data_IF_087040518060
#
_entry.id   IF_087040518060
#
_cell.length_a   1.000
_cell.length_b   1.000
_cell.length_c   1.000
_cell.angle_alpha   90.00
_cell.angle_beta   90.00
_cell.angle_gamma   90.00
#
_symmetry.space_group_name_H-M   'P 1'
#
loop_
_entity.id
_entity.type
_entity.pdbx_description
1 polymer ?
#
# COMPACT_ATOMS: atom_id res chain seq x y z
N UNK A 1 64.68 -20.94 -26.74
CA UNK A 1 65.12 -21.47 -28.08
C UNK A 1 63.96 -20.88 -28.97
N UNK A 2 64.34 -20.09 -30.03
CA UNK A 2 64.66 -19.83 -31.20
C UNK A 2 63.51 -19.85 -32.38
N UNK A 3 62.98 -18.96 -33.73
CA UNK A 3 63.56 -18.51 -34.05
C UNK A 3 61.93 -17.64 -34.86
N UNK A 4 62.64 -16.50 -35.44
CA UNK A 4 61.69 -15.71 -36.53
C UNK A 4 62.14 -16.26 -37.88
N UNK A 5 61.66 -16.19 -38.80
CA UNK A 5 61.67 -15.56 -39.79
C UNK A 5 60.81 -14.52 -40.38
N UNK A 6 61.10 -13.81 -41.09
CA UNK A 6 60.23 -12.80 -42.16
C UNK A 6 60.62 -13.32 -43.28
N UNK A 7 59.50 -12.93 -44.33
CA UNK A 7 60.05 -12.50 -45.78
C UNK A 7 58.91 -12.00 -46.50
N UNK A 8 59.23 -10.41 -46.73
CA UNK A 8 58.95 -9.85 -47.62
C UNK A 8 59.20 -10.30 -48.83
N UNK A 9 58.17 -10.02 -50.01
CA UNK A 9 58.23 -9.18 -51.09
C UNK A 9 56.84 -9.06 -52.36
N UNK A 10 57.26 -7.59 -53.41
CA UNK A 10 56.90 -6.91 -53.47
C UNK A 10 56.48 -7.67 -55.39
N UNK A 11 55.12 -6.18 -55.98
CA UNK A 11 55.14 -5.70 -56.91
C UNK A 11 54.32 -6.65 -57.52
N UNK A 12 53.09 -5.94 -58.23
CA UNK A 12 52.44 -5.73 -59.24
C UNK A 12 51.18 -4.96 -59.49
N UNK A 13 51.10 -3.40 -60.14
CA UNK A 13 50.39 -2.36 -60.68
C UNK A 13 49.23 -3.14 -61.67
N UNK A 14 48.10 -2.85 -61.36
CA UNK A 14 47.06 -3.40 -62.99
C UNK A 14 45.76 -2.25 -62.96
N UNK A 15 45.63 -0.82 -62.62
CA UNK A 15 44.30 -0.11 -62.75
C UNK A 15 43.26 -0.92 -63.69
N UNK A 16 42.30 -1.06 -63.15
CA UNK A 16 40.86 -1.32 -63.44
C UNK A 16 39.90 -0.53 -62.93
N UNK A 17 39.32 0.33 -63.57
CA UNK A 17 38.22 0.98 -63.06
C UNK A 17 37.00 -0.21 -63.00
N UNK A 18 36.19 -0.08 -61.95
CA UNK A 18 35.42 -0.66 -61.97
C UNK A 18 33.97 0.04 -61.27
N UNK A 19 33.14 0.53 -61.96
CA UNK A 19 32.27 1.22 -61.51
C UNK A 19 31.08 0.04 -60.61
N UNK A 20 31.14 0.31 -59.18
CA UNK A 20 30.29 -0.38 -58.05
C UNK A 20 30.03 0.64 -57.52
N UNK A 21 28.38 0.18 -57.87
CA UNK A 21 27.06 1.01 -57.26
C UNK A 21 26.89 0.62 -55.83
N UNK A 22 27.11 1.87 -55.31
CA UNK A 22 27.27 1.58 -53.53
C UNK A 22 26.02 1.43 -52.92
N UNK A 23 25.82 0.51 -52.86
CA UNK A 23 24.25 0.17 -52.35
C UNK A 23 24.45 0.68 -50.71
N UNK A 24 23.62 2.06 -50.52
CA UNK A 24 22.81 2.20 -48.97
C UNK A 24 22.61 1.39 -48.11
N UNK A 25 22.47 0.48 -47.59
CA UNK A 25 22.24 -0.38 -46.57
C UNK A 25 21.64 0.42 -45.12
N UNK A 26 20.75 1.02 -45.52
CA UNK A 26 20.10 1.71 -44.17
C UNK A 26 20.31 0.62 -43.24
N UNK A 27 21.05 0.88 -42.28
CA UNK A 27 20.61 -0.07 -41.14
C UNK A 27 19.40 0.84 -40.74
N UNK A 28 18.56 -0.02 -40.50
CA UNK A 28 17.18 0.24 -39.21
C UNK A 28 17.85 0.20 -37.99
N UNK A 29 18.53 1.18 -37.37
CA UNK A 29 18.18 0.46 -36.34
C UNK A 29 16.85 0.48 -35.54
N UNK A 30 16.45 -0.88 -35.16
CA UNK A 30 15.69 -0.96 -34.27
C UNK A 30 15.96 -0.71 -32.58
N UNK A 31 15.10 0.55 -32.14
CA UNK A 31 15.67 0.65 -30.91
C UNK A 31 14.83 -0.33 -30.52
N UNK A 32 15.50 -1.04 -28.89
CA UNK A 32 14.73 -1.92 -28.57
C UNK A 32 13.27 -1.31 -27.95
N UNK A 33 12.17 -2.42 -28.88
CA UNK A 33 11.23 -2.11 -27.92
C UNK A 33 10.96 -2.32 -26.35
N UNK A 34 10.87 -0.57 -25.82
CA UNK A 34 10.42 -0.84 -24.60
C UNK A 34 9.56 -1.80 -24.56
N UNK A 35 9.74 -2.64 -23.18
CA UNK A 35 8.58 -3.73 -22.95
C UNK A 35 7.44 -2.66 -22.62
N UNK A 36 6.16 -2.73 -22.97
CA UNK A 36 5.12 -1.99 -23.09
C UNK A 36 4.96 -1.71 -21.60
N UNK A 37 4.74 -0.41 -20.90
CA UNK A 37 4.92 0.01 -19.63
C UNK A 37 3.46 -0.76 -19.12
N UNK A 38 3.57 -1.84 -18.20
CA UNK A 38 2.38 -2.19 -17.54
C UNK A 38 2.12 -1.61 -16.63
N UNK A 39 2.45 -1.02 -15.86
CA UNK A 39 1.74 -0.26 -14.93
C UNK A 39 1.71 -0.31 -13.59
N UNK A 40 2.42 -1.19 -13.72
CA UNK A 40 2.57 -1.94 -11.99
C UNK A 40 3.80 -1.41 -10.97
N UNK A 41 3.79 -1.05 -9.99
CA UNK A 41 4.87 -0.52 -8.84
C UNK A 41 5.74 -1.59 -8.89
N UNK A 42 6.87 -1.24 -8.73
CA UNK A 42 8.44 -1.66 -8.45
C UNK A 42 7.91 -3.51 -9.33
N UNK A 43 9.35 -3.94 -8.95
CA UNK A 43 9.58 -5.48 -9.75
C UNK A 43 9.41 -6.50 -8.88
N UNK A 44 9.10 -6.71 -7.86
CA UNK A 44 8.92 -7.74 -7.13
C UNK A 44 7.61 -8.54 -7.41
N UNK A 45 7.57 -9.82 -7.26
CA UNK A 45 6.62 -10.87 -7.07
C UNK A 45 5.09 -10.11 -6.60
N UNK A 46 4.70 -10.02 -7.78
CA UNK A 46 2.89 -9.48 -7.34
C UNK A 46 2.06 -10.67 -6.60
N UNK A 47 2.11 -11.35 -7.08
CA UNK A 47 1.49 -12.78 -6.74
C UNK A 47 0.77 -12.78 -5.27
N UNK A 48 0.99 -12.33 -4.36
CA UNK A 48 0.41 -12.16 -3.09
C UNK A 48 0.14 -10.63 -2.60
N UNK A 49 0.35 -9.82 -2.81
CA UNK A 49 0.32 -8.46 -2.97
C UNK A 49 0.18 -7.65 -4.04
N UNK A 50 -0.21 -7.75 -5.40
CA UNK A 50 0.10 -6.87 -6.31
C UNK A 50 -1.06 -5.71 -6.45
N UNK A 51 -2.06 -5.77 -6.11
CA UNK A 51 -3.66 -5.13 -6.14
C UNK A 51 -3.32 -4.60 -4.72
N UNK A 52 -2.67 -4.92 -3.65
CA UNK A 52 -2.58 -3.75 -2.43
C UNK A 52 -1.27 -2.97 -2.57
N UNK A 53 -0.52 -3.70 -2.71
CA UNK A 53 0.28 -2.38 -3.02
C UNK A 53 0.60 -1.14 -3.91
N UNK A 54 -0.33 -2.05 -5.47
CA UNK A 54 -0.63 -0.90 -6.36
C UNK A 54 -1.60 -0.07 -5.72
N UNK A 55 -2.50 -0.66 -4.44
CA UNK A 55 -3.36 0.43 -3.81
C UNK A 55 -2.80 1.78 -3.14
N UNK A 56 -2.11 1.14 -2.59
CA UNK A 56 -1.10 1.77 -1.44
C UNK A 56 -0.34 2.84 -2.45
N UNK A 57 0.78 2.28 -3.85
CA UNK A 57 1.28 3.12 -4.25
C UNK A 57 0.64 4.87 -4.61
N UNK A 58 -0.86 4.45 -5.41
CA UNK A 58 -1.48 5.60 -5.94
C UNK A 58 -2.63 6.38 -4.78
N UNK A 59 -2.81 5.64 -3.78
CA UNK A 59 -3.20 6.52 -2.59
C UNK A 59 -2.26 7.40 -1.83
N UNK A 60 -1.37 6.92 -1.71
CA UNK A 60 0.24 8.48 -1.32
C UNK A 60 0.17 8.99 -2.18
N UNK A 61 0.40 8.95 -3.99
CA UNK A 61 0.78 9.85 -4.95
C UNK A 61 -0.61 10.49 -4.57
N UNK A 62 -1.91 10.34 -4.62
CA UNK A 62 -3.16 11.04 -4.55
C UNK A 62 -2.93 12.07 -3.74
N UNK A 63 -2.45 11.51 -2.13
CA UNK A 63 -2.56 12.49 -0.46
C UNK A 63 -1.40 13.64 -0.74
N UNK A 64 -0.52 13.33 -2.08
CA UNK A 64 0.69 14.06 -1.80
C UNK A 64 0.27 15.00 -3.13
N UNK A 65 -0.86 15.18 -4.17
CA UNK A 65 -1.01 15.47 -5.38
C UNK A 65 -0.28 15.52 -6.37
N UNK A 66 0.61 14.18 -6.12
CA UNK A 66 1.27 13.87 -7.30
C UNK A 66 0.12 13.47 -8.40
N UNK A 67 1.15 13.87 -9.37
CA UNK A 67 0.66 13.36 -10.79
C UNK A 67 0.36 11.74 -10.81
N UNK A 68 -0.76 11.40 -11.20
CA UNK A 68 -0.39 9.56 -10.78
C UNK A 68 -0.55 8.83 -12.17
N UNK A 69 0.77 8.27 -12.46
CA UNK A 69 0.45 7.72 -14.06
C UNK A 69 -1.05 6.84 -14.57
N UNK A 70 -1.38 6.88 -15.51
CA UNK A 70 -2.94 6.99 -15.72
C UNK A 70 -2.48 5.18 -16.09
N UNK A 71 -1.54 4.43 -16.54
CA UNK A 71 -0.90 3.37 -16.99
C UNK A 71 -1.18 2.50 -14.87
N UNK A 72 -0.99 2.81 -14.32
CA UNK A 72 -1.07 2.59 -13.31
C UNK A 72 -2.36 2.47 -12.73
N UNK A 73 -3.36 3.61 -12.68
CA UNK A 73 -4.62 3.05 -12.25
C UNK A 73 -5.40 2.70 -13.56
N UNK A 74 -4.98 2.28 -14.46
CA UNK A 74 -5.74 1.35 -15.59
C UNK A 74 -5.60 0.00 -15.18
N UNK A 75 -3.94 -0.04 -15.07
CA UNK A 75 -3.57 -1.33 -13.92
C UNK A 75 -4.19 -2.56 -13.38
N UNK A 76 -4.61 -1.38 -11.95
CA UNK A 76 -5.25 -1.48 -10.78
C UNK A 76 -6.79 -1.53 -11.69
N UNK A 77 -7.33 -1.17 -12.79
CA UNK A 77 -8.39 -1.16 -13.00
C UNK A 77 -8.93 -2.42 -13.48
N UNK A 78 -7.81 -2.71 -14.14
CA UNK A 78 -8.30 -4.04 -14.60
C UNK A 78 -7.88 -5.33 -13.99
N UNK A 79 -7.76 -5.49 -13.10
CA UNK A 79 -7.35 -6.35 -11.83
C UNK A 79 -8.98 -6.47 -11.37
N UNK A 80 -9.78 -5.18 -11.49
CA UNK A 80 -11.20 -5.91 -10.54
C UNK A 80 -11.87 -7.20 -11.19
N UNK A 81 -12.28 -7.64 -10.56
CA UNK A 81 -13.39 -9.03 -11.20
C UNK A 81 -14.70 -8.59 -11.28
N UNK A 82 -15.72 -9.18 -12.05
CA UNK A 82 -17.08 -8.92 -12.30
C UNK A 82 -17.85 -8.40 -11.29
N UNK A 83 -17.66 -8.93 -10.19
CA UNK A 83 -18.64 -9.10 -9.28
C UNK A 83 -18.14 -7.56 -8.62
N UNK A 84 -17.44 -6.93 -9.02
CA UNK A 84 -16.54 -5.93 -8.30
C UNK A 84 -15.81 -5.79 -7.18
N UNK A 85 -15.25 -7.09 -6.69
CA UNK A 85 -14.36 -7.30 -5.93
C UNK A 85 -13.05 -7.59 -6.99
N UNK A 86 -11.60 -7.61 -5.59
CA UNK A 86 -10.20 -7.93 -6.41
C UNK A 86 -9.51 -9.13 -5.28
N UNK A 87 -8.94 -9.98 -6.23
CA UNK A 87 -7.81 -10.92 -6.00
C UNK A 87 -6.34 -10.20 -5.26
N UNK A 88 -5.59 -10.93 -4.83
CA UNK A 88 -4.19 -10.60 -4.32
C UNK A 88 -3.92 -9.67 -5.67
N UNK A 89 -3.71 -10.63 -6.93
CA UNK A 89 -3.33 -10.83 -7.84
C UNK A 89 -3.75 -11.27 -9.38
N UNK A 90 -4.49 -11.07 -10.74
CA UNK A 90 -4.56 -12.01 -11.43
C UNK A 90 -3.27 -11.82 -12.48
N UNK A 91 -2.78 -12.66 -13.05
CA UNK A 91 -1.72 -12.47 -14.32
C UNK A 91 -2.68 -12.69 -15.46
N UNK A 92 -3.84 -13.21 -15.98
CA UNK A 92 -4.54 -13.17 -16.55
C UNK A 92 -5.84 -12.54 -16.58
N UNK A 93 -6.38 -11.10 -16.42
CA UNK A 93 -7.27 -10.24 -16.39
C UNK A 93 -8.16 -10.70 -17.42
N UNK A 94 -8.18 -11.14 -18.25
CA UNK A 94 -9.37 -11.94 -19.22
C UNK A 94 -9.72 -13.10 -18.59
N UNK A 95 -9.38 -13.55 -17.86
CA UNK A 95 -10.27 -14.69 -17.09
C UNK A 95 -11.14 -14.15 -15.68
N UNK A 96 -11.90 -15.07 -15.65
CA UNK A 96 -12.91 -14.65 -14.35
C UNK A 96 -12.30 -15.13 -13.40
N UNK A 97 -12.41 -14.23 -12.17
CA UNK A 97 -11.91 -14.43 -11.38
C UNK A 97 -12.27 -16.15 -10.48
N UNK A 98 -11.29 -16.59 -9.46
CA UNK A 98 -11.90 -17.64 -8.82
C UNK A 98 -13.13 -17.10 -7.64
N UNK A 99 -13.48 -17.59 -6.93
CA UNK A 99 -14.44 -17.78 -5.98
C UNK A 99 -14.01 -17.18 -4.58
N UNK A 100 -14.26 -16.64 -3.76
CA UNK A 100 -13.67 -16.32 -2.30
C UNK A 100 -13.73 -17.76 -2.02
N UNK A 101 -12.74 -18.11 -1.18
CA UNK A 101 -12.19 -19.43 -0.61
C UNK A 101 -11.72 -19.14 0.56
N UNK A 102 -11.95 -19.46 2.15
CA UNK A 102 -11.36 -18.76 3.65
C UNK A 102 -10.56 -19.86 3.81
N UNK A 103 -10.80 -21.10 3.34
CA UNK A 103 -10.18 -22.80 3.31
C UNK A 103 -9.25 -22.87 3.09
N UNK A 104 -8.58 -22.27 1.35
CA UNK A 104 -7.49 -22.79 0.90
C UNK A 104 -6.86 -20.93 0.55
N UNK A 105 -7.17 -20.33 1.82
CA UNK A 105 -7.06 -18.53 1.15
C UNK A 105 -6.82 -17.82 -0.21
N UNK A 106 -7.39 -18.51 -0.88
CA UNK A 106 -7.72 -17.93 -2.11
C UNK A 106 -9.08 -17.04 -2.69
N UNK A 107 -8.89 -16.26 -3.93
CA UNK A 107 -9.77 -15.67 -4.40
C UNK A 107 -9.32 -13.91 -3.63
N UNK A 108 -11.26 -13.59 -4.32
CA UNK A 108 -11.09 -12.00 -3.67
C UNK A 108 -10.86 -12.31 -2.26
N UNK A 109 -10.45 -10.99 -1.88
CA UNK A 109 -10.01 -10.63 -0.65
C UNK A 109 -10.49 -9.47 0.24
N UNK A 110 -11.06 -9.25 0.98
CA UNK A 110 -11.72 -8.10 1.76
C UNK A 110 -10.73 -6.88 1.43
N UNK A 111 -9.36 -6.74 1.75
CA UNK A 111 -8.01 -5.98 1.98
C UNK A 111 -7.81 -5.07 0.80
N UNK A 112 -7.50 -5.95 -0.38
CA UNK A 112 -7.51 -5.84 -1.53
C UNK A 112 -8.82 -5.54 -2.38
N UNK A 113 -9.82 -5.21 -1.79
CA UNK A 113 -10.86 -4.61 -2.41
C UNK A 113 -11.11 -3.33 -1.46
N UNK A 114 -11.09 -3.08 -0.27
CA UNK A 114 -10.95 -2.03 0.34
C UNK A 114 -9.84 -1.06 0.07
N UNK A 115 -8.83 -1.76 -0.18
CA UNK A 115 -7.20 -0.47 -0.69
C UNK A 115 -7.85 -0.23 -2.03
N UNK A 116 -8.16 -0.76 -3.13
CA UNK A 116 -7.90 -0.56 -4.15
C UNK A 116 -9.41 -0.07 -4.47
N UNK A 117 -10.87 0.06 -3.56
CA UNK A 117 -11.72 1.15 -3.84
C UNK A 117 -11.08 2.44 -3.44
N UNK A 118 -10.56 2.48 -2.43
CA UNK A 118 -9.76 3.87 -2.10
C UNK A 118 -8.92 4.72 -3.14
N UNK A 119 -8.16 3.76 -3.57
CA UNK A 119 -6.88 4.10 -4.83
C UNK A 119 -7.54 4.69 -5.70
N UNK A 120 -8.65 3.63 -6.63
CA UNK A 120 -9.48 3.94 -7.87
C UNK A 120 -10.40 5.37 -7.57
N UNK A 121 -11.22 5.63 -6.11
CA UNK A 121 -11.92 6.44 -6.06
C UNK A 121 -10.84 8.44 -6.22
N UNK A 122 -9.92 7.97 -5.30
CA UNK A 122 -8.68 9.05 -5.35
C UNK A 122 -8.28 9.25 -6.53
N UNK A 123 -7.90 8.32 -7.56
CA UNK A 123 -7.40 8.56 -8.48
C UNK A 123 -8.75 8.78 -9.62
N UNK A 124 -10.33 9.26 -9.36
CA UNK A 124 -11.20 9.97 -9.84
C UNK A 124 -11.59 9.03 -11.04
N UNK A 125 -11.57 7.36 -10.28
CA UNK A 125 -12.39 6.25 -11.27
C UNK A 125 -13.18 5.68 -10.43
N UNK A 126 -14.45 6.84 -10.20
CA UNK A 126 -15.58 6.23 -9.11
C UNK A 126 -16.31 5.29 -9.97
N UNK A 127 -16.58 4.98 -10.90
CA UNK A 127 -17.49 4.06 -11.40
C UNK A 127 -16.95 2.30 -10.21
N UNK A 128 -15.85 2.31 -10.74
CA UNK A 128 -15.24 0.42 -10.16
C UNK A 128 -14.85 1.14 -8.55
N UNK A 129 -14.85 1.70 -8.08
CA UNK A 129 -14.73 1.97 -6.67
C UNK A 129 -15.95 1.85 -5.69
N UNK A 130 -16.88 2.24 -6.65
CA UNK A 130 -18.65 2.32 -5.96
C UNK A 130 -18.97 0.52 -6.14
N UNK A 131 -18.21 -0.08 -7.29
CA UNK A 131 -18.79 -1.53 -7.36
C UNK A 131 -18.00 -2.39 -6.38
N UNK A 132 -16.65 -1.54 -6.28
CA UNK A 132 -15.68 -2.35 -4.91
C UNK A 132 -16.32 -2.73 -3.58
N UNK A 133 -17.43 -1.16 -3.23
CA UNK A 133 -18.01 -0.75 -1.87
C UNK A 133 -19.13 -1.68 -2.03
N UNK A 134 -19.55 -2.17 -3.30
CA UNK A 134 -20.71 -2.81 -2.93
C UNK A 134 -20.65 -4.45 -3.12
N UNK A 135 -19.52 -4.59 -3.44
CA UNK A 135 -18.94 -6.14 -2.94
C UNK A 135 -18.95 -6.02 -1.42
N UNK A 136 -18.31 -5.28 -0.79
CA UNK A 136 -18.00 -4.92 0.71
C UNK A 136 -19.34 -5.10 1.30
N UNK A 137 -19.98 -4.72 0.88
CA UNK A 137 -21.34 -4.38 1.74
C UNK A 137 -21.63 -5.71 1.44
N UNK A 138 -21.90 -6.67 0.40
CA UNK A 138 -22.45 -7.84 0.05
C UNK A 138 -21.50 -9.23 1.34
N UNK A 139 -20.39 -8.76 1.53
CA UNK A 139 -19.72 -10.00 1.99
C UNK A 139 -19.48 -9.59 4.11
N UNK A 140 -19.97 -8.26 4.32
CA UNK A 140 -20.15 -8.05 5.92
C UNK A 140 -20.77 -9.20 6.54
N UNK A 141 -20.34 -9.84 7.65
CA UNK A 141 -21.00 -10.65 8.55
C UNK A 141 -21.97 -10.08 9.39
N UNK A 142 -22.75 -11.27 9.71
CA UNK A 142 -24.43 -10.84 11.02
C UNK A 142 -23.56 -10.29 11.81
N UNK A 143 -22.38 -10.44 12.61
CA UNK A 143 -22.17 -9.74 13.60
C UNK A 143 -21.68 -8.28 13.25
N UNK A 144 -21.73 -7.77 11.83
CA UNK A 144 -21.33 -6.52 11.67
C UNK A 144 -19.41 -6.73 11.64
N UNK A 145 -18.57 -7.16 11.20
CA UNK A 145 -17.54 -7.11 11.06
C UNK A 145 -17.39 -7.74 9.57
N UNK A 146 -16.40 -7.73 9.21
CA UNK A 146 -15.85 -8.25 7.83
C UNK A 146 -14.44 -8.93 8.03
N UNK A 147 -14.69 -10.48 7.18
CA UNK A 147 -14.23 -11.69 7.16
C UNK A 147 -12.70 -10.89 6.08
N UNK A 148 -11.37 -11.39 5.91
CA UNK A 148 -10.79 -11.54 5.20
C UNK A 148 -10.70 -11.93 3.38
N UNK A 149 -11.44 -13.17 3.92
CA UNK A 149 -12.06 -13.82 2.80
C UNK A 149 -13.41 -13.56 3.12
N UNK A 150 -14.50 -13.56 2.04
CA UNK A 150 -15.87 -13.96 2.01
C UNK A 150 -16.38 -15.51 2.86
N UNK A 151 -17.29 -15.40 3.68
CA UNK A 151 -17.79 -16.34 4.44
C UNK A 151 -16.38 -17.00 5.69
N UNK A 152 -15.74 -16.17 5.91
CA UNK A 152 -14.43 -16.05 7.25
C UNK A 152 -15.16 -15.76 8.48
N UNK A 153 -14.55 -15.64 9.03
CA UNK A 153 -13.94 -14.98 10.52
C UNK A 153 -14.30 -13.31 10.28
N UNK A 154 -14.97 -12.65 11.09
CA UNK A 154 -14.68 -11.24 10.89
C UNK A 154 -13.84 -11.32 12.04
N UNK A 155 -12.71 -10.18 11.16
CA UNK A 155 -11.30 -10.01 11.91
C UNK A 155 -11.07 -8.28 12.24
N UNK A 156 -10.38 -7.72 12.95
CA UNK A 156 -10.10 -6.20 13.08
C UNK A 156 -9.89 -5.44 12.24
N UNK A 157 -8.94 -6.27 11.14
CA UNK A 157 -8.11 -5.50 9.88
C UNK A 157 -8.77 -5.56 8.62
N UNK A 158 -9.51 -6.10 8.50
CA UNK A 158 -10.89 -6.73 7.41
C UNK A 158 -11.74 -5.59 7.72
N UNK A 159 -12.28 -5.28 8.52
CA UNK A 159 -13.05 -4.55 9.57
C UNK A 159 -12.90 -3.00 9.71
N UNK A 160 -11.33 -2.63 9.64
CA UNK A 160 -11.34 -1.65 9.95
C UNK A 160 -10.63 -0.39 8.42
N UNK A 161 -10.47 -1.63 7.24
CA UNK A 161 -10.00 -1.08 6.07
C UNK A 161 -11.27 -1.11 5.35
N UNK A 162 -12.41 -1.64 5.62
CA UNK A 162 -13.91 -1.75 5.18
C UNK A 162 -14.68 -0.82 5.34
N UNK A 163 -14.33 0.26 7.00
CA UNK A 163 -14.91 0.89 7.14
C UNK A 163 -14.46 2.09 6.50
N UNK A 164 -13.25 2.12 6.60
CA UNK A 164 -12.12 3.48 5.33
C UNK A 164 -12.85 4.09 4.60
N UNK A 165 -12.84 2.29 3.79
CA UNK A 165 -12.81 2.41 2.25
C UNK A 165 -14.58 2.75 1.97
N UNK A 166 -15.33 2.20 2.84
CA UNK A 166 -17.04 2.64 2.50
C UNK A 166 -16.94 4.68 3.08
N UNK A 167 -16.54 4.87 3.89
CA UNK A 167 -16.22 5.98 4.15
C UNK A 167 -15.49 7.13 3.04
N UNK A 168 -14.83 6.59 2.46
CA UNK A 168 -13.70 7.43 1.46
C UNK A 168 -15.14 7.27 0.51
N UNK A 169 -15.26 6.40 0.01
CA UNK A 169 -16.12 6.45 -1.57
C UNK A 169 -17.90 6.78 -1.17
N UNK A 170 -18.04 6.61 -0.25
CA UNK A 170 -19.79 6.74 0.42
C UNK A 170 -19.89 7.14 1.38
N UNK A 171 -19.48 8.47 1.67
CA UNK A 171 -19.43 9.48 3.01
C UNK A 171 -20.68 9.46 3.53
N UNK A 172 -21.73 9.69 2.41
CA UNK A 172 -23.13 10.04 2.80
C UNK A 172 -24.00 8.09 3.32
N UNK A 173 -23.14 7.37 3.32
CA UNK A 173 -24.12 6.55 3.65
C UNK A 173 -24.29 6.32 5.16
N UNK A 174 -25.71 6.24 4.89
CA UNK A 174 -26.58 5.69 6.05
C UNK A 174 -27.41 4.48 6.54
N UNK A 175 -26.46 3.44 6.07
CA UNK A 175 -27.11 2.07 5.85
C UNK A 175 -27.20 1.65 7.35
N UNK A 176 -25.99 2.46 7.99
CA UNK A 176 -26.39 1.44 9.61
C UNK A 176 -24.73 0.88 9.52
N UNK A 177 -24.05 0.14 8.30
CA UNK A 177 -23.25 -0.17 8.65
C UNK A 177 -21.57 -0.05 8.95
N UNK A 178 -21.29 1.31 9.01
CA UNK A 178 -20.03 2.07 9.82
C UNK A 178 -20.19 1.95 10.80
N UNK A 179 -21.12 2.71 11.48
CA UNK A 179 -21.50 2.87 13.04
C UNK A 179 -21.51 1.13 13.64
N UNK A 180 -21.88 0.15 13.02
CA UNK A 180 -22.09 -1.00 13.58
C UNK A 180 -20.68 -1.53 13.58
N UNK A 181 -20.19 -1.55 11.95
CA UNK A 181 -18.69 -2.49 12.44
C UNK A 181 -17.58 -1.18 12.87
N UNK A 182 -17.62 -0.11 13.61
CA UNK A 182 -17.25 0.71 14.53
C UNK A 182 -17.59 0.21 16.19
N UNK A 183 -18.62 -0.30 16.15
CA UNK A 183 -18.81 -0.54 17.29
C UNK A 183 -18.35 -2.37 17.44
N UNK A 184 -18.07 -3.11 16.60
CA UNK A 184 -17.63 -4.16 16.35
C UNK A 184 -16.34 -4.68 16.57
N UNK A 185 -15.50 -3.32 16.25
CA UNK A 185 -14.23 -3.28 16.32
C UNK A 185 -13.46 -2.68 17.61
N UNK A 186 -14.46 -2.00 18.10
CA UNK A 186 -14.61 -1.21 19.85
C UNK A 186 -14.81 -2.52 20.76
N UNK A 187 -15.62 -3.22 20.47
CA UNK A 187 -15.72 -4.86 21.00
C UNK A 187 -14.83 -5.83 21.18
N UNK A 188 -13.54 -5.37 20.70
CA UNK A 188 -12.64 -6.24 20.16
C UNK A 188 -11.63 -5.38 21.28
N UNK A 189 -11.64 -4.04 21.91
CA UNK A 189 -10.96 -3.98 22.61
C UNK A 189 -10.30 -4.54 24.02
N UNK A 190 -9.20 -4.60 24.65
CA UNK A 190 -8.33 -5.35 25.71
C UNK A 190 -8.66 -4.15 26.75
N UNK A 191 -8.50 -4.90 28.25
CA UNK A 191 -8.49 -4.09 29.37
C UNK A 191 -6.92 -3.05 29.35
N UNK A 192 -7.59 -2.12 29.74
CA UNK A 192 -6.27 -1.06 29.74
C UNK A 192 -5.25 -1.33 30.80
N UNK A 193 -5.66 -2.58 32.19
CA UNK A 193 -5.07 -2.92 32.86
C UNK A 193 -3.97 -4.20 32.33
N UNK A 194 -4.39 -4.33 30.73
CA UNK A 194 -3.82 -5.37 30.13
C UNK A 194 -2.49 -4.41 29.10
N UNK A 195 -2.58 -3.69 28.75
CA UNK A 195 -2.29 -2.41 28.21
C UNK A 195 -3.10 -2.02 26.84
N UNK A 196 -4.65 -2.58 27.19
CA UNK A 196 -5.15 -2.30 26.13
C UNK A 196 -4.68 -2.47 24.82
N UNK A 197 -5.70 -1.82 23.48
CA UNK A 197 -5.08 -2.43 22.12
C UNK A 197 -6.04 -2.97 21.71
N UNK A 198 -6.11 -3.89 20.51
CA UNK A 198 -7.31 -4.62 19.82
C UNK A 198 -6.68 -5.91 20.16
N UNK A 199 -7.43 -7.34 19.96
CA UNK A 199 -7.20 -7.99 19.17
C UNK A 199 -8.09 -8.49 18.04
N UNK A 200 -6.83 -9.72 17.17
CA UNK A 200 -7.13 -9.93 16.07
C UNK A 200 -8.75 -9.97 15.95
N UNK A 201 -9.11 -11.42 16.51
CA UNK A 201 -10.13 -11.54 16.62
C UNK A 201 -10.98 -11.76 18.29
N UNK A 202 -12.13 -11.99 18.31
CA UNK A 202 -12.94 -11.93 19.28
C UNK A 202 -11.93 -12.96 20.62
N UNK A 203 -11.45 -12.43 21.81
CA UNK A 203 -10.81 -13.29 22.51
C UNK A 203 -9.43 -13.74 22.42
N UNK A 204 -8.91 -13.34 21.84
CA UNK A 204 -7.42 -13.15 21.27
C UNK A 204 -6.63 -12.04 22.03
N UNK A 205 -5.50 -12.36 21.55
CA UNK A 205 -4.23 -11.05 22.57
C UNK A 205 -4.34 -10.00 22.16
N UNK A 206 -3.70 -8.95 22.52
CA UNK A 206 -3.43 -7.89 21.99
C UNK A 206 -2.30 -7.73 20.47
N UNK A 207 -3.04 -7.26 19.68
CA UNK A 207 -2.12 -7.48 18.41
C UNK A 207 -1.75 -5.66 17.34
N UNK A 208 -0.87 -5.94 17.59
CA UNK A 208 0.21 -4.47 17.11
C UNK A 208 -0.55 -4.17 15.71
N UNK A 209 -0.52 -5.34 14.74
CA UNK A 209 -1.03 -4.74 13.36
C UNK A 209 -2.49 -4.72 13.11
N UNK A 210 -3.14 -5.69 13.77
CA UNK A 210 -4.63 -5.20 14.15
C UNK A 210 -5.20 -4.03 14.65
N UNK A 211 -4.61 -3.37 16.01
CA UNK A 211 -4.73 -2.00 16.37
C UNK A 211 -4.65 -1.12 15.43
N UNK A 212 -3.45 -1.37 14.79
CA UNK A 212 -2.55 -0.01 14.01
C UNK A 212 -3.69 0.33 12.49
N UNK A 213 -4.45 -1.16 12.15
CA UNK A 213 -4.80 -0.97 10.61
C UNK A 213 -6.50 -0.53 11.05
N UNK A 214 -7.02 -1.04 12.17
CA UNK A 214 -8.00 -1.11 12.44
C UNK A 214 -8.55 0.45 13.04
N UNK A 215 -7.43 0.67 13.92
CA UNK A 215 -7.57 2.69 14.56
C UNK A 215 -8.10 3.19 13.40
N UNK A 216 -7.41 3.91 12.44
CA UNK A 216 -8.61 4.34 11.34
C UNK A 216 -10.08 3.95 10.98
N UNK A 217 -10.42 2.92 11.01
CA UNK A 217 -11.63 2.57 11.24
C UNK A 217 -12.47 3.58 12.47
N UNK A 218 -12.22 3.49 13.30
CA UNK A 218 -12.54 4.21 14.56
C UNK A 218 -12.90 5.66 13.96
N UNK A 219 -12.20 6.12 13.06
CA UNK A 219 -12.61 7.54 13.00
C UNK A 219 -13.34 7.16 11.82
N UNK A 220 -13.13 6.37 10.54
CA UNK A 220 -13.63 6.27 9.15
C UNK A 220 -12.94 7.13 8.23
N UNK A 221 -12.22 7.51 8.35
CA UNK A 221 -11.31 8.43 7.21
C UNK A 221 -10.12 8.21 7.09
N UNK A 222 -9.63 8.23 6.00
CA UNK A 222 -8.10 8.28 5.45
C UNK A 222 -8.01 9.35 5.85
N UNK A 223 -6.92 9.72 6.59
CA UNK A 223 -6.29 10.94 6.65
C UNK A 223 -5.28 11.40 5.05
N UNK A 224 -5.91 12.43 4.43
CA UNK A 224 -5.43 12.82 3.36
C UNK A 224 -4.53 14.21 3.37
N UNK A 225 -5.06 15.10 4.28
CA UNK A 225 -4.77 16.01 4.35
C UNK A 225 -3.99 16.95 5.84
N UNK A 226 -3.36 17.52 5.84
CA UNK A 226 -2.63 17.86 7.63
C UNK A 226 -3.48 18.13 8.90
N UNK A 227 -3.17 17.84 10.02
CA UNK A 227 -4.52 18.22 10.79
C UNK A 227 -3.51 19.11 11.52
N UNK A 228 -4.12 20.35 11.99
CA UNK A 228 -3.47 21.48 12.03
C UNK A 228 -3.24 21.31 13.66
N UNK A 229 -3.98 20.70 14.57
CA UNK A 229 -3.78 20.41 16.11
C UNK A 229 -4.05 19.12 16.83
N UNK A 230 -2.85 18.55 17.13
CA UNK A 230 -3.06 17.08 17.41
C UNK A 230 -3.11 17.23 19.10
N UNK A 231 -3.86 16.60 20.21
CA UNK A 231 -4.29 16.51 21.05
C UNK A 231 -2.84 15.63 21.89
N UNK A 232 -2.55 15.94 23.14
CA UNK A 232 -1.81 14.76 24.03
C UNK A 232 -2.20 13.39 23.45
N UNK A 233 -1.37 12.47 23.93
CA UNK A 233 -1.22 11.15 23.75
C UNK A 233 -2.79 10.46 24.21
N UNK A 234 -3.73 9.28 24.04
CA UNK A 234 -4.86 9.31 24.68
C UNK A 234 -4.40 8.43 26.11
N UNK A 235 -5.58 8.59 27.23
CA UNK A 235 -5.95 7.75 28.36
C UNK A 235 -6.47 6.88 28.16
N UNK A 236 -5.81 5.42 28.12
CA UNK A 236 -6.75 4.26 28.43
C UNK A 236 -8.41 3.99 29.14
N UNK A 237 -7.94 4.97 30.65
CA UNK A 237 -8.68 5.17 31.24
C UNK A 237 -9.97 5.59 30.83
N UNK A 238 -10.05 6.50 29.57
CA UNK A 238 -11.11 7.02 29.45
C UNK A 238 -12.38 5.78 28.38
N UNK A 239 -12.19 4.63 28.74
CA UNK A 239 -12.85 3.77 28.66
C UNK A 239 -13.46 3.13 26.93
N UNK A 240 -13.36 4.68 25.94
CA UNK A 240 -14.21 4.28 25.01
C UNK A 240 -13.09 3.83 23.82
N UNK A 241 -13.08 2.93 22.69
CA UNK A 241 -12.16 2.03 21.66
C UNK A 241 -10.94 3.57 21.45
N UNK A 242 -11.85 4.57 21.01
CA UNK A 242 -10.47 5.60 20.59
C UNK A 242 -9.12 5.92 21.68
N UNK A 243 -9.76 6.31 22.73
CA UNK A 243 -8.84 6.56 23.56
C UNK A 243 -8.17 5.14 24.02
N UNK A 244 -8.78 3.90 24.56
CA UNK A 244 -8.24 2.87 24.53
C UNK A 244 -7.38 2.14 23.41
N UNK A 245 -7.26 2.12 21.96
CA UNK A 245 -6.45 2.03 21.48
C UNK A 245 -5.57 3.01 20.85
N UNK A 246 -5.83 3.85 20.99
CA UNK A 246 -5.09 5.15 20.94
C UNK A 246 -3.75 5.29 22.03
N UNK A 247 -3.99 4.35 23.14
CA UNK A 247 -3.05 4.48 24.19
C UNK A 247 -2.36 3.99 24.33
N UNK A 248 -2.39 2.69 23.64
CA UNK A 248 -1.96 1.16 23.25
C UNK A 248 -0.66 1.95 22.48
N UNK A 249 -1.24 2.51 21.02
CA UNK A 249 -0.11 2.34 19.88
C UNK A 249 0.55 3.57 20.30
N UNK A 250 0.30 4.74 21.12
CA UNK A 250 0.90 5.98 21.43
C UNK A 250 2.08 5.54 22.34
N UNK A 251 1.32 4.40 23.04
CA UNK A 251 2.63 3.45 24.25
C UNK A 251 3.70 2.78 23.55
N UNK A 252 3.31 2.28 22.48
CA UNK A 252 4.13 1.48 21.91
C UNK A 252 5.46 2.01 21.24
N UNK A 253 4.74 3.83 20.56
CA UNK A 253 5.29 4.22 19.64
C UNK A 253 6.38 5.04 20.26
N UNK A 254 5.75 5.30 21.85
CA UNK A 254 6.66 6.38 22.82
C UNK A 254 7.49 6.05 23.53
N UNK A 255 7.39 4.57 23.49
CA UNK A 255 8.55 3.73 24.22
C UNK A 255 9.86 3.00 23.30
N UNK A 256 8.93 2.59 22.38
CA UNK A 256 10.05 1.77 21.25
C UNK A 256 10.71 2.32 20.08
N UNK A 257 9.58 3.72 20.02
CA UNK A 257 9.88 4.57 18.67
C UNK A 257 8.84 3.49 17.57
N UNK A 258 8.76 2.36 17.60
CA UNK A 258 7.63 2.07 16.50
C UNK A 258 6.80 0.99 17.47
N UNK A 259 5.96 0.63 16.58
CA UNK A 259 5.08 -0.36 16.58
C UNK A 259 5.92 -1.60 16.41
N UNK A 260 6.14 -3.08 17.31
CA UNK A 260 6.82 -3.89 17.60
C UNK A 260 6.40 -4.95 17.00
N UNK A 261 6.84 -5.77 16.24
CA UNK A 261 6.12 -6.97 14.99
C UNK A 261 5.61 -7.89 16.13
N UNK A 262 4.14 -8.37 15.68
CA UNK A 262 3.96 -9.46 16.03
C UNK A 262 4.35 -10.77 15.38
N UNK A 263 4.97 -10.85 14.75
CA UNK A 263 5.67 -12.48 13.93
C UNK A 263 7.18 -12.24 14.34
N UNK A 264 7.98 -11.47 14.81
CA UNK A 264 9.38 -11.56 15.16
C UNK A 264 9.52 -10.70 16.11
N UNK A 265 11.17 -10.06 15.72
CA UNK A 265 11.53 -9.48 16.94
C UNK A 265 11.60 -7.88 15.78
N UNK A 266 11.58 -6.47 16.91
CA UNK A 266 12.06 -5.33 16.54
C UNK A 266 10.80 -4.44 15.53
N UNK A 267 11.32 -3.40 15.04
CA UNK A 267 9.99 -2.08 14.90
C UNK A 267 9.15 -3.08 13.11
N UNK A 268 7.90 -2.97 13.29
CA UNK A 268 7.24 -3.14 12.21
C UNK A 268 6.89 -1.86 11.88
N UNK A 269 7.28 -1.23 10.79
CA UNK A 269 7.05 0.26 10.03
C UNK A 269 6.22 0.42 9.22
N UNK A 270 5.48 -1.10 9.06
CA UNK A 270 4.14 -0.89 8.12
C UNK A 270 3.12 -0.85 9.60
N UNK A 271 3.31 -1.45 10.46
CA UNK A 271 2.32 -1.01 11.68
C UNK A 271 2.30 0.25 12.38
N UNK A 272 3.96 0.89 12.55
CA UNK A 272 3.78 1.98 12.49
C UNK A 272 3.28 3.18 11.63
N UNK A 273 3.53 3.12 10.54
CA UNK A 273 2.75 4.14 9.64
C UNK A 273 1.42 3.75 9.50
N UNK A 274 0.65 3.09 9.60
CA UNK A 274 -0.97 2.48 10.10
C UNK A 274 -1.26 3.39 11.31
N UNK A 275 -0.35 3.23 12.46
CA UNK A 275 -0.84 3.61 13.89
C UNK A 275 -0.37 5.37 13.78
N UNK A 276 0.25 5.73 12.99
CA UNK A 276 0.59 7.54 12.75
C UNK A 276 -0.70 8.19 11.85
N UNK A 277 -1.23 7.21 11.40
CA UNK A 277 -2.18 7.96 10.36
C UNK A 277 -3.51 7.34 10.81
N UNK A 278 -3.82 6.58 11.91
CA UNK A 278 -4.97 6.43 12.98
C UNK A 278 -4.65 7.15 13.90
N UNK A 279 -3.84 7.92 14.20
CA UNK A 279 -3.81 8.72 15.48
C UNK A 279 -4.12 10.19 15.03
N UNK A 280 -3.79 10.59 13.66
CA UNK A 280 -3.35 11.43 13.07
C UNK A 280 -5.33 11.91 12.69
N UNK A 281 -5.87 10.81 12.20
CA UNK A 281 -7.23 11.12 12.05
C UNK A 281 -8.27 10.92 13.19
N UNK A 282 -7.64 10.52 13.84
CA UNK A 282 -8.56 10.13 15.28
C UNK A 282 -7.96 11.75 16.03
N UNK A 283 -7.47 12.76 15.75
CA UNK A 283 -7.10 13.97 16.23
C UNK A 283 -5.91 14.06 17.52
N UNK A 284 -5.18 12.70 17.71
CA UNK A 284 -4.75 12.76 19.28
C UNK A 284 -2.91 12.01 19.05
N UNK A 285 -2.66 12.33 19.81
CA UNK A 285 -1.16 11.16 20.04
C UNK A 285 0.13 12.24 19.49
N UNK A 286 -0.15 13.81 20.13
CA UNK A 286 0.84 14.56 19.61
C UNK A 286 2.50 13.83 19.72
N UNK A 287 2.59 13.53 20.93
CA UNK A 287 4.01 13.20 21.01
C UNK A 287 4.02 12.23 20.28
N UNK A 288 3.16 10.97 19.99
CA UNK A 288 3.74 9.67 19.60
C UNK A 288 3.36 9.62 18.13
N UNK A 289 2.63 10.43 17.26
CA UNK A 289 2.74 10.95 16.00
C UNK A 289 4.42 11.49 15.64
N UNK A 290 4.54 12.75 16.61
CA UNK A 290 6.08 13.11 16.00
C UNK A 290 7.12 12.06 16.10
N UNK A 291 7.23 10.95 17.07
CA UNK A 291 7.77 10.34 17.66
C UNK A 291 7.78 8.93 16.35
N UNK A 292 6.77 8.47 15.88
CA UNK A 292 6.63 7.50 15.17
C UNK A 292 7.35 8.20 13.50
N UNK A 293 6.74 9.43 13.44
CA UNK A 293 7.24 10.17 11.82
C UNK A 293 9.09 10.35 12.04
N UNK A 294 9.68 10.32 13.48
CA UNK A 294 10.65 10.55 13.59
C UNK A 294 11.59 8.91 13.33
N UNK A 295 11.21 8.50 13.58
CA UNK A 295 11.68 6.86 13.44
C UNK A 295 11.30 6.58 11.95
N UNK A 296 10.06 6.78 10.93
CA UNK A 296 9.61 6.24 9.87
C UNK A 296 11.34 7.05 8.40
N UNK A 297 11.28 8.65 9.41
CA UNK A 297 12.15 9.17 8.78
C UNK A 297 13.62 8.92 8.59
N UNK A 298 13.53 8.92 10.06
CA UNK A 298 15.49 7.75 10.28
C UNK A 298 15.61 6.51 9.36
N UNK A 299 14.60 5.93 9.47
CA UNK A 299 14.77 4.31 8.37
C UNK A 299 14.34 4.22 7.34
N UNK A 300 13.96 5.21 6.59
CA UNK A 300 13.19 5.30 5.44
C UNK A 300 13.63 4.47 4.25
N UNK A 301 14.98 4.32 4.70
CA UNK A 301 15.66 3.64 3.27
C UNK A 301 15.38 2.06 3.59
N UNK A 302 16.06 1.70 4.68
CA UNK A 302 15.77 0.34 5.52
C UNK A 302 13.86 -0.40 4.74
N UNK A 303 13.13 1.01 5.25
CA UNK A 303 11.51 0.33 5.34
C UNK A 303 11.36 0.33 3.65
N UNK A 304 11.83 1.35 2.59
CA UNK A 304 11.55 1.87 1.38
C UNK A 304 12.12 0.53 0.42
N UNK A 305 13.18 0.00 0.79
CA UNK A 305 14.02 -0.70 -0.16
C UNK A 305 14.59 -2.15 0.19
N UNK A 306 14.30 -3.11 -0.64
CA UNK A 306 14.72 -4.49 -0.75
C UNK A 306 15.70 -5.08 -1.43
N UNK A 307 16.89 -5.22 -1.17
CA UNK A 307 17.49 -5.45 -1.94
C UNK A 307 18.03 -4.77 -3.36
N UNK A 308 17.83 -3.24 -3.07
CA UNK A 308 18.37 -2.32 -3.83
C UNK A 308 16.99 -1.88 -4.74
N UNK A 309 15.85 -2.66 -4.64
CA UNK A 309 14.70 -2.45 -5.12
C UNK A 309 13.70 -2.06 -4.40
N UNK A 310 13.11 -0.52 -4.82
CA UNK A 310 11.84 0.09 -4.23
C UNK A 310 10.66 -1.08 -3.92
N UNK A 311 10.36 -0.81 -2.82
CA UNK A 311 8.57 -1.68 -2.63
C UNK A 311 8.15 -0.50 -1.95
N UNK A 312 6.63 -0.97 -3.05
CA UNK A 312 6.27 0.61 -3.49
C UNK A 312 5.06 0.85 -2.47
N UNK A 313 4.55 -0.83 -1.80
CA UNK A 313 3.70 -0.29 -0.46
C UNK A 313 4.29 0.85 0.85
N UNK A 314 5.57 0.26 1.29
CA UNK A 314 6.12 1.27 2.04
C UNK A 314 5.89 2.43 1.49
N UNK A 315 6.34 2.45 0.08
CA UNK A 315 6.78 4.43 -0.30
C UNK A 315 5.48 4.90 -0.24
N UNK A 316 4.22 3.88 -0.60
CA UNK A 316 2.63 4.56 -0.50
C UNK A 316 2.60 5.04 0.67
N UNK A 317 2.66 4.02 1.61
CA UNK A 317 2.15 4.28 3.58
C UNK A 317 2.99 5.47 3.70
N UNK A 318 4.61 5.50 3.70
CA UNK A 318 5.40 6.82 4.13
C UNK A 318 4.58 8.40 3.09
N UNK A 319 4.26 8.34 1.89
CA UNK A 319 3.47 9.16 1.26
C UNK A 319 2.40 9.67 1.88
N UNK A 320 1.72 8.94 2.77
CA UNK A 320 0.52 9.17 3.27
C UNK A 320 0.31 9.92 4.64
N UNK A 321 1.68 9.04 4.74
CA UNK A 321 2.17 9.56 6.20
C UNK A 321 2.92 11.01 6.40
N UNK A 322 3.62 11.11 5.14
CA UNK A 322 4.13 12.81 4.75
C UNK A 322 2.73 13.87 4.58
N UNK A 323 1.94 13.62 3.96
CA UNK A 323 0.42 14.23 3.54
C UNK A 323 0.34 14.79 4.68
N UNK A 324 -0.21 13.55 5.52
CA UNK A 324 -1.40 13.33 6.85
C UNK A 324 -0.57 14.87 8.09
N UNK A 325 0.58 14.41 7.69
CA UNK A 325 1.81 15.25 8.95
C UNK A 325 2.88 16.08 8.75
N UNK A 326 2.19 16.68 7.98
CA UNK A 326 3.01 17.82 6.92
C UNK A 326 4.33 17.96 6.76
N UNK A 327 4.61 16.48 6.07
CA UNK A 327 6.39 16.03 6.20
C UNK A 327 6.36 16.77 4.67
N UNK A 328 7.73 16.70 4.19
CA UNK A 328 7.56 17.02 2.88
C UNK A 328 8.62 15.61 2.06
N UNK A 329 7.41 15.02 1.27
CA UNK A 329 7.42 13.73 0.28
C UNK A 329 8.95 13.60 -0.55
N UNK A 330 9.25 15.02 -1.00
CA UNK A 330 10.10 15.06 -1.82
C UNK A 330 11.54 15.10 -1.13
N UNK A 331 11.53 15.14 0.13
CA UNK A 331 13.03 14.98 1.42
C UNK A 331 12.62 14.15 2.31
N UNK A 332 11.56 13.22 2.37
CA UNK A 332 11.25 12.21 3.53
C UNK A 332 12.64 11.46 3.65
N UNK A 333 13.13 11.69 5.41
CA UNK A 333 14.53 11.03 5.60
C UNK A 333 15.63 11.61 4.19
N UNK A 334 15.57 12.41 3.58
CA UNK A 334 16.65 12.79 2.48
C UNK A 334 15.91 11.87 1.29
N UNK A 335 14.94 10.97 1.15
CA UNK A 335 14.93 9.79 -0.24
C UNK A 335 13.44 11.20 -0.79
N UNK A 336 13.45 11.30 -2.33
CA UNK A 336 12.04 11.84 -2.71
C UNK A 336 10.97 10.67 -3.08
N UNK A 337 10.28 10.13 -2.13
CA UNK A 337 9.43 9.14 -2.50
C UNK A 337 8.47 9.18 -3.65
N UNK A 338 8.39 10.72 -3.82
CA UNK A 338 7.10 10.69 -5.11
C UNK A 338 8.00 9.94 -6.42
N UNK A 339 9.67 10.58 -6.39
CA UNK A 339 10.25 10.66 -7.71
C UNK A 339 10.69 8.82 -7.85
N UNK A 340 10.80 8.26 -6.65
CA UNK A 340 11.43 6.92 -6.41
C UNK A 340 10.41 6.32 -6.59
N UNK A 341 8.60 6.47 -6.48
CA UNK A 341 8.00 5.57 -6.69
C UNK A 341 7.16 5.72 -8.39
N UNK A 342 7.12 6.46 -8.60
CA UNK A 342 7.03 7.15 -10.43
C UNK A 342 8.01 6.22 -10.84
N UNK A 343 9.04 6.34 -10.54
CA UNK A 343 10.64 5.95 -11.56
C UNK A 343 10.54 4.53 -11.08
N UNK A 344 9.79 3.58 -10.06
CA UNK A 344 9.06 1.92 -10.37
C UNK A 344 8.57 1.55 -11.09
N UNK A 345 7.97 2.09 -11.83
CA UNK A 345 6.93 1.51 -12.73
C UNK A 345 7.07 1.11 -13.74
N UNK A 346 6.82 -0.36 -13.61
CA UNK A 346 7.38 -1.43 -14.92
C UNK A 346 6.86 -0.72 -16.83
#
# INVERSE_FOLDING_TARGET
MTTQVSFATRVGRSVLAALGAVSLSAAVLTAPAHAADTGLFGTQDATYDGVYRQSLAIAGLAATDARIPAAAVDWLADQQCADGSFEAFRSNTSSPCSPSDPENFSGPDTNSTAMAAIALYLAGRTAPARDAIVWLNNVQNDDWGFPFYAGGASDANSTGLSVVAIQTVQPQDKSGRVPNAQAWIGGLKLKCLSGGGLAYQKGGPANGLASSQAYMGLSGALPVDPVDTLSPNPDCKKRNAVSNVGSFLASAITKDGAVQSDFGSGADYSSTGWAVLGLVANGVGKGAVKSGVSTLTRDVESYTYSDGDLVPAAAGLLLMVAAATDEDPRSFGGINLKRALIGSMQ
#
